data_IF_226429579175
#
_entry.id   IF_226429579175
#
_cell.length_a   1.000
_cell.length_b   1.000
_cell.length_c   1.000
_cell.angle_alpha   90.00
_cell.angle_beta   90.00
_cell.angle_gamma   90.00
#
_symmetry.space_group_name_H-M   'P 1'
#
loop_
_entity.id
_entity.type
_entity.pdbx_description
1 polymer ?
#
# COMPACT_ATOMS: atom_id res chain seq x y z
N UNK A 1 16.97 12.06 -13.99
CA UNK A 1 18.28 12.57 -13.35
C UNK A 1 18.91 11.65 -12.88
N UNK A 2 18.43 10.57 -11.93
CA UNK A 2 18.88 9.61 -11.32
C UNK A 2 19.11 8.48 -12.03
N UNK A 3 19.23 7.71 -13.01
CA UNK A 3 19.61 7.24 -14.50
C UNK A 3 20.93 7.48 -14.80
N UNK A 4 21.14 9.07 -14.66
CA UNK A 4 22.68 9.12 -15.39
C UNK A 4 23.60 8.98 -13.78
N UNK A 5 23.01 9.27 -13.19
CA UNK A 5 23.99 8.57 -11.28
C UNK A 5 24.21 7.50 -11.29
N UNK A 6 23.21 6.71 -11.46
CA UNK A 6 23.28 4.91 -11.13
C UNK A 6 24.17 4.83 -12.27
N UNK A 7 24.02 4.99 -13.50
CA UNK A 7 24.80 5.11 -15.11
C UNK A 7 26.35 5.19 -14.87
N UNK A 8 27.07 6.35 -14.16
CA UNK A 8 27.85 6.78 -13.88
C UNK A 8 28.90 5.98 -12.76
N UNK A 9 27.78 5.59 -11.56
CA UNK A 9 28.44 4.80 -10.73
C UNK A 9 28.46 3.66 -11.05
N UNK A 10 27.74 2.95 -11.69
CA UNK A 10 27.71 1.11 -12.53
C UNK A 10 29.12 1.26 -13.04
N UNK A 11 28.90 2.43 -14.01
CA UNK A 11 30.28 2.33 -15.03
C UNK A 11 31.60 2.44 -14.32
N UNK A 12 31.75 3.38 -13.38
CA UNK A 12 32.89 3.34 -12.32
C UNK A 12 33.53 2.15 -12.21
N UNK A 13 32.31 1.30 -11.66
CA UNK A 13 32.60 -0.03 -10.83
C UNK A 13 32.94 -1.29 -11.47
N UNK A 14 32.26 -0.93 -12.68
CA UNK A 14 32.19 -2.42 -13.44
C UNK A 14 32.65 -2.30 -14.62
N UNK A 15 33.28 -1.10 -14.94
CA UNK A 15 33.68 -0.91 -16.96
C UNK A 15 32.19 -0.55 -17.78
N UNK A 16 32.54 -0.16 -18.47
CA UNK A 16 31.25 -0.25 -19.90
C UNK A 16 30.51 -1.24 -20.00
N UNK A 17 30.90 -2.24 -20.29
CA UNK A 17 30.72 -3.47 -20.69
C UNK A 17 29.89 -4.54 -19.53
N UNK A 18 30.81 -4.10 -18.13
CA UNK A 18 30.28 -4.97 -16.93
C UNK A 18 28.99 -4.01 -16.97
N UNK A 19 28.86 -2.29 -16.68
CA UNK A 19 27.55 -1.71 -16.10
C UNK A 19 26.33 -2.19 -17.33
N UNK A 20 26.05 -2.15 -18.26
CA UNK A 20 25.66 -3.02 -19.62
C UNK A 20 24.75 -4.09 -19.33
N UNK A 21 25.59 -4.73 -18.44
CA UNK A 21 24.70 -6.14 -18.31
C UNK A 21 23.76 -6.50 -16.56
N UNK A 22 24.15 -5.39 -15.76
CA UNK A 22 23.33 -4.77 -15.22
C UNK A 22 22.50 -3.88 -15.19
N UNK A 23 22.30 -3.06 -16.18
CA UNK A 23 20.65 -2.23 -16.56
C UNK A 23 19.90 -2.92 -17.49
N UNK A 24 18.66 -3.42 -16.54
CA UNK A 24 17.47 -3.36 -17.81
C UNK A 24 16.79 -2.00 -17.58
N UNK A 25 16.43 -2.06 -18.60
CA UNK A 25 15.11 -0.78 -19.69
C UNK A 25 13.57 -1.74 -19.09
N UNK A 26 12.89 -1.31 -18.18
CA UNK A 26 11.28 -1.55 -18.67
C UNK A 26 10.63 -0.10 -19.08
N UNK A 27 10.38 -0.24 -20.81
CA UNK A 27 10.25 1.43 -21.54
C UNK A 27 9.40 0.73 -22.26
N UNK A 28 8.85 1.63 -23.49
CA UNK A 28 8.07 1.44 -24.61
C UNK A 28 8.64 0.37 -25.71
N UNK A 29 7.58 -0.35 -25.89
CA UNK A 29 8.27 -1.31 -27.00
C UNK A 29 9.00 -0.66 -28.16
N UNK A 30 8.92 0.43 -29.05
CA UNK A 30 9.27 0.93 -29.83
C UNK A 30 9.79 2.60 -30.05
N UNK A 31 9.72 3.16 -28.96
CA UNK A 31 9.65 4.82 -29.14
C UNK A 31 9.97 5.20 -27.93
N UNK A 32 10.78 6.47 -27.52
CA UNK A 32 10.60 6.84 -26.61
C UNK A 32 12.37 6.88 -26.18
N UNK A 33 12.61 8.24 -25.43
CA UNK A 33 14.11 8.50 -25.03
C UNK A 33 14.83 6.88 -24.49
N UNK A 34 14.33 6.60 -23.75
CA UNK A 34 14.57 5.33 -23.13
C UNK A 34 14.94 3.83 -23.91
N UNK A 35 13.79 3.96 -24.28
CA UNK A 35 14.01 2.73 -25.46
C UNK A 35 15.08 3.17 -26.68
N UNK A 36 15.27 4.13 -26.83
CA UNK A 36 16.50 4.17 -27.84
C UNK A 36 17.60 4.62 -27.61
N UNK A 37 18.06 5.31 -26.31
CA UNK A 37 19.17 5.16 -25.03
C UNK A 37 19.24 3.68 -25.44
N UNK A 38 18.29 2.45 -24.64
CA UNK A 38 18.76 1.00 -24.53
C UNK A 38 18.74 0.22 -25.64
N UNK A 39 18.75 0.61 -26.82
CA UNK A 39 19.09 0.10 -28.09
C UNK A 39 20.28 0.44 -28.38
N UNK A 40 20.83 1.76 -28.72
CA UNK A 40 22.21 2.17 -28.51
C UNK A 40 22.90 1.20 -27.79
N UNK A 41 22.75 1.37 -26.30
CA UNK A 41 23.98 1.00 -25.64
C UNK A 41 23.55 -0.44 -25.09
N UNK A 42 22.58 -0.93 -25.77
CA UNK A 42 22.35 -2.62 -25.84
C UNK A 42 21.91 -3.47 -24.50
N UNK A 43 21.42 -2.32 -23.79
CA UNK A 43 20.78 -2.98 -22.40
C UNK A 43 19.34 -3.77 -22.62
N UNK A 44 19.17 -4.89 -22.00
CA UNK A 44 17.95 -5.76 -21.91
C UNK A 44 16.75 -4.79 -21.64
N UNK A 45 15.65 -5.16 -22.61
CA UNK A 45 14.65 -4.25 -22.19
C UNK A 45 13.49 -5.33 -22.08
N UNK A 46 12.71 -4.77 -21.33
CA UNK A 46 11.46 -4.88 -20.84
C UNK A 46 10.26 -3.82 -21.17
N UNK A 47 9.12 -4.05 -21.88
CA UNK A 47 8.20 -3.92 -22.39
C UNK A 47 6.47 -3.53 -21.85
N UNK A 48 6.79 -2.24 -21.02
CA UNK A 48 5.46 -2.06 -20.56
C UNK A 48 4.22 -1.75 -21.60
N UNK A 49 3.15 -2.84 -21.79
CA UNK A 49 1.85 -2.64 -22.26
C UNK A 49 1.27 -1.25 -22.64
N UNK A 50 1.24 -1.63 -24.10
CA UNK A 50 0.35 0.38 -24.22
C UNK A 50 -0.71 0.49 -23.44
N UNK A 51 -1.45 -0.42 -23.16
CA UNK A 51 -2.90 -0.18 -22.36
C UNK A 51 -3.61 -0.63 -20.97
N UNK A 52 -1.73 0.08 -20.56
CA UNK A 52 -1.58 0.08 -19.26
C UNK A 52 -1.30 1.17 -18.58
N UNK A 53 -2.05 1.86 -17.54
CA UNK A 53 -1.55 3.42 -17.30
C UNK A 53 -0.58 3.04 -16.13
N UNK A 54 0.32 3.93 -15.82
CA UNK A 54 1.23 3.82 -14.42
C UNK A 54 1.17 3.32 -13.20
N UNK A 55 -0.20 3.96 -12.72
CA UNK A 55 -0.61 3.17 -11.53
C UNK A 55 -1.20 2.02 -11.85
N UNK A 56 -1.81 1.76 -12.61
CA UNK A 56 -2.03 -0.16 -12.56
C UNK A 56 -0.84 -0.55 -13.32
N UNK A 57 0.45 -0.64 -13.36
CA UNK A 57 1.31 -1.25 -14.08
C UNK A 57 1.96 -2.19 -13.10
N UNK A 58 1.71 -1.97 -11.77
CA UNK A 58 2.60 -2.98 -10.54
C UNK A 58 2.69 -4.22 -10.94
N UNK A 59 1.94 -4.86 -11.70
CA UNK A 59 1.76 -5.96 -12.09
C UNK A 59 2.19 -6.34 -13.95
N UNK A 60 2.70 -6.11 -13.71
CA UNK A 60 3.56 -5.59 -14.99
C UNK A 60 5.10 -5.75 -14.67
N UNK A 61 6.08 -5.79 -15.60
CA UNK A 61 7.49 -5.40 -15.23
C UNK A 61 7.75 -4.30 -15.09
N UNK A 62 7.37 -3.34 -14.48
CA UNK A 62 7.91 -1.98 -13.96
C UNK A 62 7.66 -2.56 -12.71
N UNK A 63 6.20 -3.03 -12.17
CA UNK A 63 6.49 -3.72 -10.46
C UNK A 63 7.03 -4.93 -10.47
N UNK A 64 7.12 -5.75 -11.29
CA UNK A 64 7.04 -7.39 -11.02
C UNK A 64 9.07 -7.35 -10.84
N UNK A 65 9.60 -6.99 -12.05
CA UNK A 65 10.96 -7.06 -12.35
C UNK A 65 11.37 -6.36 -10.70
N UNK A 66 11.97 -5.15 -10.27
CA UNK A 66 12.17 -4.83 -8.95
C UNK A 66 11.38 -5.81 -7.92
N UNK A 67 10.17 -6.64 -7.56
CA UNK A 67 9.70 -7.47 -6.89
C UNK A 67 10.73 -8.76 -7.03
N UNK A 68 10.98 -8.96 -7.97
CA UNK A 68 11.75 -10.69 -7.98
C UNK A 68 13.39 -9.87 -7.96
N UNK A 69 13.62 -9.25 -8.30
CA UNK A 69 15.24 -8.86 -7.48
C UNK A 69 15.18 -8.83 -5.95
N UNK A 70 14.45 -8.18 -5.48
CA UNK A 70 13.85 -8.23 -3.68
C UNK A 70 13.87 -9.56 -3.48
N UNK A 71 13.32 -10.68 -4.20
CA UNK A 71 13.56 -11.99 -3.97
C UNK A 71 11.88 -12.60 -3.83
N UNK A 72 11.14 -11.62 -3.82
CA UNK A 72 9.81 -12.17 -3.24
C UNK A 72 9.49 -13.38 -5.15
N UNK A 73 8.78 -13.83 -4.03
CA UNK A 73 7.88 -14.88 -5.76
C UNK A 73 6.75 -14.31 -6.09
N UNK A 74 7.11 -14.02 -7.11
CA UNK A 74 6.23 -13.14 -8.41
C UNK A 74 5.23 -13.81 -8.97
N UNK A 75 5.82 -15.31 -9.18
CA UNK A 75 4.65 -15.90 -9.53
C UNK A 75 3.41 -16.94 -8.29
N UNK A 76 3.85 -16.51 -7.00
CA UNK A 76 3.20 -16.56 -6.22
C UNK A 76 1.89 -15.15 -6.52
N UNK A 77 2.48 -13.82 -6.26
CA UNK A 77 2.07 -12.51 -6.60
C UNK A 77 1.20 -12.71 -7.31
N UNK A 78 1.24 -13.17 -8.62
CA UNK A 78 0.46 -12.91 -9.94
C UNK A 78 -0.77 -14.24 -10.00
N UNK A 79 -0.38 -15.56 -9.02
CA UNK A 79 -1.62 -16.46 -9.04
C UNK A 79 -3.02 -15.71 -8.24
N UNK A 80 -2.03 -15.04 -6.47
CA UNK A 80 -2.90 -14.57 -6.18
C UNK A 80 -4.19 -13.05 -6.64
N UNK A 81 -3.32 -12.32 -7.23
CA UNK A 81 -3.96 -11.65 -8.20
C UNK A 81 -5.06 -12.15 -9.78
N UNK A 82 -4.45 -13.32 -9.57
CA UNK A 82 -5.60 -14.11 -10.57
C UNK A 82 -6.76 -15.15 -10.03
N UNK A 83 -6.46 -15.13 -9.09
CA UNK A 83 -7.42 -15.90 -7.94
C UNK A 83 -8.59 -14.80 -7.37
N UNK A 84 -8.43 -13.55 -7.15
CA UNK A 84 -9.23 -12.53 -6.70
C UNK A 84 -9.96 -11.59 -7.76
N UNK A 85 -9.03 -11.71 -8.91
CA UNK A 85 -9.84 -11.47 -10.20
C UNK A 85 -11.03 -12.27 -10.45
N UNK A 86 -10.81 -13.88 -10.62
CA UNK A 86 -11.84 -15.08 -10.66
C UNK A 86 -13.14 -14.54 -9.76
N UNK A 87 -12.65 -14.27 -8.75
CA UNK A 87 -13.51 -14.04 -7.11
C UNK A 87 -14.69 -13.43 -7.83
N UNK A 88 -13.74 -11.92 -8.19
CA UNK A 88 -14.75 -10.32 -8.30
C UNK A 88 -15.96 -11.39 -9.51
N UNK A 89 -15.58 -11.45 -10.11
CA UNK A 89 -16.24 -11.94 -11.71
C UNK A 89 -16.83 -12.49 -11.21
N UNK A 90 -16.87 -13.98 -10.59
CA UNK A 90 -17.96 -14.62 -10.46
C UNK A 90 -19.01 -14.12 -9.05
N UNK A 91 -18.55 -13.28 -8.51
CA UNK A 91 -19.19 -12.43 -7.35
C UNK A 91 -19.91 -11.48 -7.74
N UNK A 92 -19.60 -10.51 -8.85
CA UNK A 92 -20.01 -9.68 -9.57
C UNK A 92 -20.92 -8.73 -8.19
N UNK A 93 -21.64 -8.09 -8.40
CA UNK A 93 -22.12 -6.43 -7.21
C UNK A 93 -22.56 -7.26 -5.72
N UNK A 94 -21.96 -8.85 -5.37
CA UNK A 94 -21.87 -9.00 -4.10
C UNK A 94 -20.16 -9.59 -4.10
N UNK A 95 -19.15 -9.19 -4.94
CA UNK A 95 -17.93 -9.16 -4.45
C UNK A 95 -17.24 -7.76 -3.47
N UNK A 96 -16.74 -8.80 -2.77
CA UNK A 96 -16.02 -7.65 -1.94
C UNK A 96 -15.52 -6.25 -2.29
N UNK A 97 -14.83 -6.53 -3.44
CA UNK A 97 -14.46 -5.13 -4.15
C UNK A 97 -15.75 -4.13 -4.65
N UNK A 98 -16.96 -5.06 -5.29
CA UNK A 98 -18.03 -4.16 -5.40
C UNK A 98 -18.52 -3.50 -4.51
N UNK A 99 -18.72 -4.43 -2.90
CA UNK A 99 -19.22 -3.77 -2.08
C UNK A 99 -18.59 -2.32 -1.68
N UNK A 100 -17.22 -3.10 -1.45
CA UNK A 100 -16.55 -1.79 -1.23
C UNK A 100 -16.06 -0.09 -1.84
N UNK A 101 -16.55 -0.61 -3.20
CA UNK A 101 -16.89 0.24 -4.17
C UNK A 101 -18.24 1.30 -3.63
N UNK A 102 -19.12 0.42 -3.78
CA UNK A 102 -20.53 1.29 -3.10
C UNK A 102 -20.89 1.77 -1.84
N UNK A 103 -19.77 1.08 -1.00
CA UNK A 103 -19.60 1.68 0.09
C UNK A 103 -19.37 3.15 0.26
N UNK A 104 -18.10 2.99 -0.96
CA UNK A 104 -17.04 4.57 -0.15
C UNK A 104 -18.28 5.38 -0.95
N UNK A 105 -18.94 5.05 -2.34
CA UNK A 105 -20.01 5.75 -3.17
C UNK A 105 -20.81 6.79 -2.74
N UNK A 106 -21.52 5.22 -1.27
CA UNK A 106 -23.15 5.71 -0.68
C UNK A 106 -22.18 7.07 0.35
N UNK A 107 -21.22 6.73 1.34
CA UNK A 107 -20.82 7.34 2.06
C UNK A 107 -20.68 9.17 1.25
N UNK A 108 -20.23 8.96 0.42
CA UNK A 108 -19.18 10.01 -0.28
C UNK A 108 -20.69 10.73 -0.88
N UNK A 109 -21.69 10.59 -1.29
CA UNK A 109 -22.93 11.07 -1.49
C UNK A 109 -23.57 11.50 -0.15
N UNK A 110 -23.36 11.36 1.10
CA UNK A 110 -23.60 11.97 2.16
C UNK A 110 -22.67 12.86 3.15
N UNK A 111 -21.73 13.20 2.34
CA UNK A 111 -20.74 14.28 2.28
C UNK A 111 -19.35 13.80 3.09
N UNK A 112 -19.23 12.89 2.89
CA UNK A 112 -17.88 11.79 3.00
C UNK A 112 -16.99 12.12 2.26
N UNK A 113 -16.29 13.14 1.96
CA UNK A 113 -15.46 13.15 0.55
C UNK A 113 -13.69 13.04 0.62
N UNK A 114 -13.85 12.60 2.21
CA UNK A 114 -12.04 12.13 2.24
C UNK A 114 -12.23 11.29 2.80
N UNK A 115 -11.29 9.97 2.33
CA UNK A 115 -11.30 8.68 2.73
C UNK A 115 -9.90 8.51 3.52
N UNK A 116 -9.60 7.90 4.22
CA UNK A 116 -8.57 7.71 5.20
C UNK A 116 -8.30 6.63 5.40
N UNK A 117 -7.17 5.89 4.55
CA UNK A 117 -6.63 4.07 5.24
C UNK A 117 -6.10 4.22 5.87
N UNK A 118 -6.19 3.67 7.04
CA UNK A 118 -5.47 3.32 8.39
C UNK A 118 -5.21 2.19 8.34
N UNK A 119 -3.76 1.96 8.68
CA UNK A 119 -2.84 0.96 8.65
C UNK A 119 -1.98 0.83 9.91
N UNK A 120 -2.38 -0.48 10.59
CA UNK A 120 -1.65 -0.40 11.90
C UNK A 120 -0.16 -1.17 11.68
N UNK A 121 0.49 -1.68 10.61
CA UNK A 121 1.31 -1.79 10.05
C UNK A 121 2.35 -1.34 9.40
N UNK A 122 3.44 -0.93 9.72
CA UNK A 122 4.53 -0.29 8.92
C UNK A 122 4.66 -0.26 7.79
N UNK A 123 5.27 -1.40 7.45
CA UNK A 123 5.54 -2.19 5.91
C UNK A 123 4.57 -1.81 5.26
N UNK A 124 3.28 -1.93 5.59
CA UNK A 124 1.96 -1.27 4.91
C UNK A 124 2.29 0.51 3.84
N UNK A 125 2.99 0.81 4.63
CA UNK A 125 3.38 2.36 4.24
C UNK A 125 3.17 2.76 2.73
N UNK A 126 4.21 1.83 1.79
CA UNK A 126 4.19 2.10 0.38
C UNK A 126 3.10 1.85 -0.24
N UNK A 127 2.29 0.92 0.27
CA UNK A 127 1.21 0.04 -0.30
C UNK A 127 -0.50 1.40 -0.54
N UNK A 128 -0.07 2.09 0.81
CA UNK A 128 -0.97 2.87 1.27
C UNK A 128 -0.56 4.02 -0.01
N UNK A 129 0.90 4.73 0.30
CA UNK A 129 1.22 5.43 -0.89
C UNK A 129 0.17 5.28 -2.34
N UNK A 130 1.14 4.26 -2.79
CA UNK A 130 0.42 3.36 -4.01
C UNK A 130 -1.25 3.62 -4.46
N UNK A 131 -1.87 3.32 -3.06
CA UNK A 131 -3.65 3.51 -3.19
C UNK A 131 -3.83 5.05 -3.21
N UNK A 132 -3.73 5.99 -2.85
CA UNK A 132 -3.07 7.16 -2.85
C UNK A 132 -3.03 7.37 -4.26
N UNK A 133 -1.86 7.31 -5.53
CA UNK A 133 -1.75 7.83 -6.25
C UNK A 133 -3.26 7.11 -7.29
N UNK A 134 -3.32 5.39 -6.99
CA UNK A 134 -4.24 4.93 -7.62
C UNK A 134 -5.97 5.73 -7.42
N UNK A 135 -6.65 6.03 -6.70
CA UNK A 135 -7.77 6.61 -6.68
C UNK A 135 -7.66 7.72 -6.83
N UNK A 136 -6.97 9.02 -6.27
CA UNK A 136 -6.23 10.14 -6.73
C UNK A 136 -6.49 10.66 -7.77
N UNK A 137 -5.73 9.75 -8.78
CA UNK A 137 -5.63 9.83 -10.14
C UNK A 137 -6.50 9.19 -10.88
N UNK A 138 -6.98 8.40 -10.56
CA UNK A 138 -8.49 7.76 -11.03
C UNK A 138 -9.65 8.50 -11.15
N UNK A 139 -9.93 8.82 -10.16
CA UNK A 139 -11.05 9.40 -9.95
C UNK A 139 -10.76 11.28 -9.50
N UNK A 140 -10.24 11.41 -9.14
CA UNK A 140 -10.12 12.95 -9.05
C UNK A 140 -10.19 13.45 -10.42
N UNK A 141 -11.56 13.76 -11.04
CA UNK A 141 -11.94 14.26 -12.25
C UNK A 141 -12.93 15.24 -11.91
N UNK A 142 -12.74 16.27 -13.39
CA UNK A 142 -14.35 17.13 -13.25
C UNK A 142 -14.61 17.48 -12.11
N UNK A 143 -13.90 18.05 -10.96
CA UNK A 143 -13.99 17.97 -9.40
C UNK A 143 -15.01 17.66 -8.86
N UNK A 144 -14.86 16.24 -9.07
CA UNK A 144 -14.94 15.25 -8.13
C UNK A 144 -14.87 13.71 -7.67
N UNK A 145 -14.52 13.08 -7.31
CA UNK A 145 -13.82 12.02 -6.49
C UNK A 145 -13.99 12.26 -5.21
N UNK A 146 -13.39 10.93 -4.28
CA UNK A 146 -12.84 11.05 -3.16
C UNK A 146 -11.24 11.39 -2.68
N UNK A 147 -11.15 11.88 -1.67
CA UNK A 147 -10.02 12.57 -1.78
C UNK A 147 -9.44 11.15 -0.68
N UNK A 148 -8.25 10.63 -0.95
CA UNK A 148 -7.14 9.47 -0.54
C UNK A 148 -6.50 10.22 0.56
N UNK A 149 -6.72 9.91 1.54
CA UNK A 149 -5.46 10.21 2.68
C UNK A 149 -5.06 8.84 3.32
N UNK A 150 -4.26 8.44 3.83
CA UNK A 150 -3.36 7.75 4.90
C UNK A 150 -2.70 8.25 6.11
N UNK A 151 -2.95 7.55 6.93
CA UNK A 151 -2.40 7.74 8.49
C UNK A 151 -1.80 6.01 8.35
N UNK A 152 0.04 6.00 9.85
CA UNK A 152 -0.26 5.01 10.37
C UNK A 152 -0.07 5.08 11.13
N UNK A 153 -1.12 4.14 11.82
CA UNK A 153 -1.34 4.35 13.31
C UNK A 153 -0.23 3.47 13.84
N UNK A 154 -0.40 3.15 15.31
CA UNK A 154 -0.86 4.15 16.83
C UNK A 154 -0.03 5.71 16.19
N UNK A 155 1.28 5.68 16.10
CA UNK A 155 2.14 6.86 16.11
C UNK A 155 0.48 8.15 15.12
N UNK A 156 0.28 8.21 14.74
CA UNK A 156 -0.73 9.02 14.23
C UNK A 156 -2.00 9.40 14.97
N UNK A 157 -1.90 9.11 15.66
CA UNK A 157 -3.09 9.39 16.59
C UNK A 157 -2.46 10.29 17.65
N UNK A 158 -1.26 10.93 17.63
CA UNK A 158 -0.79 11.75 18.09
C UNK A 158 -0.59 13.27 16.99
N UNK A 159 -1.07 12.93 16.05
CA UNK A 159 -1.24 14.05 14.99
C UNK A 159 -2.79 14.02 14.15
N UNK A 160 -3.47 13.16 13.31
CA UNK A 160 -4.57 12.95 13.15
C UNK A 160 -5.77 12.86 13.73
N UNK A 161 -5.14 11.87 14.82
CA UNK A 161 -6.32 11.46 15.89
C UNK A 161 -7.30 12.44 16.15
N UNK A 162 -6.75 13.09 16.89
CA UNK A 162 -8.09 14.22 17.51
C UNK A 162 -8.79 15.12 16.30
N UNK A 163 -8.70 15.00 14.85
CA UNK A 163 -9.03 15.68 13.67
C UNK A 163 -10.39 14.78 13.22
N UNK A 164 -9.71 13.25 13.18
CA UNK A 164 -10.45 12.17 12.59
C UNK A 164 -11.62 11.77 13.85
N UNK A 165 -11.37 12.11 15.37
CA UNK A 165 -12.25 12.22 16.42
C UNK A 165 -13.28 13.12 16.60
N UNK A 166 -12.55 14.47 15.82
CA UNK A 166 -13.35 15.21 16.60
C UNK A 166 -13.52 16.97 15.54
N UNK A 167 -13.13 16.37 14.81
CA UNK A 167 -13.09 17.51 13.41
C UNK A 167 -14.28 17.33 12.37
N UNK A 168 -14.14 18.22 11.58
CA UNK A 168 -15.60 17.95 10.76
C UNK A 168 -15.93 16.75 9.99
N UNK A 169 -17.47 16.37 9.85
CA UNK A 169 -17.85 15.12 9.67
C UNK A 169 -17.74 14.38 8.04
N UNK A 170 -16.50 14.94 7.21
CA UNK A 170 -16.25 14.84 6.00
C UNK A 170 -15.55 13.62 6.07
N UNK A 171 -14.96 12.74 6.83
CA UNK A 171 -14.10 11.59 6.71
C UNK A 171 -14.84 9.98 6.53
N UNK A 172 -14.64 9.16 6.16
CA UNK A 172 -14.43 7.95 6.36
C UNK A 172 -13.43 7.24 6.43
N UNK A 173 -13.22 6.06 7.12
CA UNK A 173 -12.30 5.45 7.22
C UNK A 173 -12.04 4.14 7.28
N UNK A 174 -10.72 3.97 6.32
CA UNK A 174 -10.87 2.01 5.67
C UNK A 174 -9.68 1.85 6.65
N UNK A 175 -9.89 1.00 7.74
CA UNK A 175 -8.70 0.47 8.48
C UNK A 175 -8.59 -1.02 7.51
N UNK A 176 -7.34 -0.98 7.48
CA UNK A 176 -6.12 -2.34 7.27
C UNK A 176 -5.29 -2.82 8.20
N UNK A 177 -5.56 -4.12 8.58
CA UNK A 177 -5.33 -4.63 9.59
C UNK A 177 -4.95 -6.14 9.21
N UNK A 178 -3.89 -6.89 9.59
CA UNK A 178 -3.09 -7.97 9.74
C UNK A 178 -3.60 -8.97 11.00
N UNK A 179 -4.12 -9.90 10.63
CA UNK A 179 -4.56 -10.96 11.77
C UNK A 179 -3.10 -11.46 12.40
N UNK A 180 -1.91 -11.94 11.70
CA UNK A 180 -0.67 -12.43 11.96
C UNK A 180 0.18 -11.82 11.49
N UNK A 181 1.14 -11.35 12.30
CA UNK A 181 2.14 -10.30 12.03
C UNK A 181 3.34 -11.38 11.70
N UNK A 182 4.28 -10.45 11.33
CA UNK A 182 5.33 -11.19 10.27
C UNK A 182 6.62 -12.00 11.99
N UNK A 183 7.12 -10.79 12.70
CA UNK A 183 7.31 -11.37 13.84
C UNK A 183 6.95 -10.93 15.08
N UNK A 184 6.76 -12.20 15.96
CA UNK A 184 6.57 -12.08 17.27
C UNK A 184 7.34 -11.55 18.48
N UNK A 185 7.03 -10.61 19.05
CA UNK A 185 7.52 -9.58 20.33
C UNK A 185 6.89 -10.04 21.55
N UNK A 186 7.14 -10.28 22.79
CA UNK A 186 6.20 -10.61 23.59
C UNK A 186 7.21 -9.27 24.86
N UNK A 187 5.87 -8.78 25.61
CA UNK A 187 6.32 -7.74 26.73
C UNK A 187 7.26 -8.69 27.74
N UNK A 188 8.60 -8.33 28.03
CA UNK A 188 8.68 -8.93 29.58
C UNK A 188 8.19 -8.42 30.21
N UNK A 189 8.50 -9.21 31.52
CA UNK A 189 7.89 -8.45 33.12
C UNK A 189 9.17 -7.72 33.60
N UNK A 190 8.73 -6.78 34.38
CA UNK A 190 9.98 -5.96 34.76
C UNK A 190 9.13 -6.37 36.67
N UNK A 191 10.61 -6.26 37.09
CA UNK A 191 11.03 -6.72 38.95
C UNK A 191 10.54 -5.60 39.55
N UNK A 192 10.84 -4.54 38.73
CA UNK A 192 9.99 -2.86 39.75
C UNK A 192 8.47 -2.71 39.51
N UNK A 193 8.30 -2.87 38.09
CA UNK A 193 7.00 -2.63 37.41
C UNK A 193 6.90 -0.82 37.77
N UNK A 194 7.63 -0.21 37.52
CA UNK A 194 7.73 1.47 37.67
C UNK A 194 6.72 2.11 36.70
N UNK A 195 6.54 1.37 35.91
CA UNK A 195 6.07 1.94 34.23
C UNK A 195 4.42 1.41 34.72
N UNK A 196 4.10 0.28 35.65
CA UNK A 196 2.68 -0.24 35.54
C UNK A 196 2.35 -1.04 34.63
N UNK A 197 3.32 -1.67 33.86
CA UNK A 197 3.02 -2.38 32.75
C UNK A 197 2.90 -3.86 32.76
N UNK A 198 3.26 -4.09 33.85
CA UNK A 198 3.53 -5.75 34.43
C UNK A 198 1.89 -6.91 33.82
N UNK A 199 0.75 -6.42 34.24
CA UNK A 199 -0.36 -6.69 32.89
C UNK A 199 0.00 -6.61 32.14
N UNK A 200 0.48 -6.61 30.84
CA UNK A 200 0.69 -6.97 29.69
C UNK A 200 1.99 -7.95 29.60
N UNK A 201 2.71 -7.95 30.69
CA UNK A 201 3.79 -9.07 30.42
C UNK A 201 3.40 -10.45 29.74
N UNK A 202 4.08 -10.92 28.56
CA UNK A 202 3.99 -12.49 28.00
C UNK A 202 2.82 -12.03 27.33
N UNK A 203 2.33 -10.89 26.50
CA UNK A 203 1.11 -10.59 25.59
C UNK A 203 2.53 -10.22 24.81
N UNK A 204 1.89 -10.25 23.34
CA UNK A 204 2.42 -10.15 22.10
C UNK A 204 2.17 -8.36 21.66
N UNK A 205 3.09 -7.98 21.14
CA UNK A 205 3.23 -6.62 20.51
C UNK A 205 1.73 -6.34 19.82
N UNK A 206 1.86 -7.91 18.59
CA UNK A 206 0.67 -7.83 17.74
C UNK A 206 -0.68 -7.63 18.99
N UNK A 207 -1.04 -8.26 19.45
CA UNK A 207 -2.16 -8.39 20.34
C UNK A 207 -2.56 -7.10 21.16
N UNK A 208 -1.48 -6.50 21.61
CA UNK A 208 -1.61 -4.89 21.98
C UNK A 208 -1.86 -3.99 21.12
N UNK A 209 -1.57 -3.94 19.21
CA UNK A 209 -1.61 -3.29 18.50
C UNK A 209 -3.07 -3.86 17.86
N UNK A 210 -3.80 -5.25 18.39
CA UNK A 210 -5.22 -5.30 17.69
C UNK A 210 -5.74 -4.78 18.57
N UNK A 211 -5.58 -4.38 20.17
CA UNK A 211 -6.52 -3.76 20.96
C UNK A 211 -6.26 -2.21 20.96
N UNK A 212 -5.40 -2.04 20.43
CA UNK A 212 -5.26 -0.15 20.11
C UNK A 212 -6.09 0.07 18.98
N UNK A 213 -6.15 -0.62 17.82
CA UNK A 213 -6.71 -0.50 16.58
C UNK A 213 -8.48 -0.99 17.33
N UNK A 214 -8.55 -2.09 17.75
CA UNK A 214 -10.12 -2.40 17.84
C UNK A 214 -11.26 -0.98 18.96
N UNK A 215 -10.15 -0.32 19.86
CA UNK A 215 -10.65 0.84 20.68
C UNK A 215 -10.54 1.73 19.82
N UNK A 216 -9.30 2.52 19.44
CA UNK A 216 -9.43 3.51 18.24
C UNK A 216 -10.52 3.61 17.11
N UNK A 217 -11.01 2.68 16.34
CA UNK A 217 -12.07 1.75 15.36
C UNK A 217 -13.74 2.21 16.30
N UNK A 218 -13.38 1.54 17.50
CA UNK A 218 -14.90 1.82 18.29
C UNK A 218 -15.23 3.68 18.57
N UNK A 219 -14.26 4.13 19.26
CA UNK A 219 -14.38 5.91 19.31
C UNK A 219 -14.20 6.51 18.21
N UNK A 220 -13.67 5.81 17.19
CA UNK A 220 -14.42 6.52 15.62
C UNK A 220 -15.73 6.49 15.19
N UNK A 221 -15.97 5.52 15.09
CA UNK A 221 -17.72 5.30 14.92
C UNK A 221 -18.95 5.98 16.04
N UNK A 222 -18.21 5.92 17.39
CA UNK A 222 -18.92 6.53 18.29
C UNK A 222 -19.37 7.93 18.18
N UNK A 223 -18.02 8.46 17.42
CA UNK A 223 -17.79 10.01 17.30
C UNK A 223 -18.24 10.25 15.75
N UNK A 224 -19.21 9.39 14.82
CA UNK A 224 -19.93 9.66 13.99
C UNK A 224 -19.12 8.92 12.76
N UNK A 225 -17.64 8.94 12.66
CA UNK A 225 -17.14 8.46 11.57
C UNK A 225 -17.41 6.86 11.09
N UNK A 226 -17.78 7.05 9.44
CA UNK A 226 -18.08 5.58 9.12
C UNK A 226 -16.43 4.55 9.00
N UNK A 227 -16.76 3.56 9.48
CA UNK A 227 -15.40 2.66 9.39
C UNK A 227 -15.20 1.32 9.02
N UNK A 228 -14.93 1.52 7.53
CA UNK A 228 -14.74 -0.03 6.92
C UNK A 228 -13.63 -0.71 7.41
N UNK A 229 -13.59 -2.17 7.93
CA UNK A 229 -12.60 -2.62 7.98
C UNK A 229 -11.93 -3.77 6.98
N UNK A 230 -10.67 -3.88 6.74
CA UNK A 230 -10.35 -4.86 5.43
C UNK A 230 -9.36 -5.79 6.70
N UNK A 231 -9.69 -6.86 6.38
CA UNK A 231 -9.04 -7.86 7.59
C UNK A 231 -7.60 -8.69 6.36
N UNK A 232 -6.53 -8.81 6.71
CA UNK A 232 -6.05 -9.85 5.93
C UNK A 232 -5.08 -10.62 6.93
N UNK A 233 -5.23 -11.68 6.41
CA UNK A 233 -4.63 -12.99 7.19
C UNK A 233 -3.20 -13.27 7.76
N UNK A 234 -2.53 -12.74 6.78
CA UNK A 234 -0.99 -12.32 7.54
C UNK A 234 0.18 -11.58 6.34
N UNK A 235 1.24 -11.14 6.56
CA UNK A 235 1.94 -10.82 6.00
C UNK A 235 2.69 -11.48 5.75
N UNK A 236 3.38 -11.44 4.64
CA UNK A 236 3.77 -12.85 3.53
C UNK A 236 5.30 -11.92 2.98
#
# INVERSE_FOLDING_TARGET
>A
IAFRIFKEMLEKKYGKEGARERIYATTDKAKGALKTLATKEGYETFVVPDNVGGRYSVLTAVGLLPIAVSGIDIEKLMQGAAEQREEALAGGVQSVEAQYAMNRQMLSNTGKHVEILAAYEPSFRFMAEWWKQLYGESEGKDQTGIFPASVDLTPDLHSMGQYMQEGRRMLQETVVFFDKARTSIAVPSDEENLDGLNYLAGREMSYINEKAMQATKAAHISGGVPVTEIRLPEIC
#
